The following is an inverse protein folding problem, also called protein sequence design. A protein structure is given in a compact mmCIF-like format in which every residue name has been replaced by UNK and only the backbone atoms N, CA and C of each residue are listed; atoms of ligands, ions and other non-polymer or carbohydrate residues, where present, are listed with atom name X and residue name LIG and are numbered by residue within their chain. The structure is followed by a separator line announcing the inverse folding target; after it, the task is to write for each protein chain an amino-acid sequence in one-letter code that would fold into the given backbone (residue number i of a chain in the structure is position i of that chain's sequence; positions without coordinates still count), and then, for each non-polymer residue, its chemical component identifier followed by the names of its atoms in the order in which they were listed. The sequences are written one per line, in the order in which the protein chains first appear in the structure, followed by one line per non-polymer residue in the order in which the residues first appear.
data_IF_566260271234
#
_entry.id   IF_566260271234
#
_cell.length_a   1.000
_cell.length_b   1.000
_cell.length_c   1.000
_cell.angle_alpha   90.00
_cell.angle_beta   90.00
_cell.angle_gamma   90.00
#
_symmetry.space_group_name_H-M   'P 1'
#
loop_
_entity.id
_entity.type
_entity.pdbx_description
1 polymer ?
#
# COMPACT_ATOMS: atom_id res chain seq x y z
N UNK A 1 32.99 -20.66 -13.95
CA UNK A 1 32.54 -20.45 -15.29
C UNK A 1 33.40 -19.06 -15.82
N UNK A 2 34.57 -19.05 -16.06
CA UNK A 2 35.58 -18.14 -16.56
C UNK A 2 34.98 -17.06 -17.57
N UNK A 3 34.80 -15.45 -17.31
CA UNK A 3 33.82 -15.27 -18.55
C UNK A 3 34.43 -15.18 -19.95
N UNK A 4 35.64 -15.82 -20.55
CA UNK A 4 36.84 -15.81 -21.50
C UNK A 4 35.94 -17.19 -22.15
N UNK A 5 35.37 -17.95 -21.42
CA UNK A 5 34.91 -19.55 -21.71
C UNK A 5 33.66 -19.19 -21.91
N UNK A 6 32.38 -18.53 -21.48
CA UNK A 6 31.75 -17.95 -22.18
C UNK A 6 31.21 -17.26 -23.22
N UNK A 7 32.49 -16.18 -23.82
CA UNK A 7 32.26 -15.91 -24.51
C UNK A 7 32.77 -16.10 -25.87
N UNK A 8 33.51 -17.82 -25.70
CA UNK A 8 33.84 -18.13 -26.95
C UNK A 8 33.06 -19.64 -27.26
N UNK A 9 32.22 -19.68 -26.98
CA UNK A 9 31.16 -20.51 -26.70
C UNK A 9 29.94 -19.79 -27.43
N UNK A 10 29.69 -18.33 -27.26
CA UNK A 10 28.70 -17.46 -28.07
C UNK A 10 29.09 -17.27 -29.62
N UNK A 11 30.59 -17.15 -29.89
CA UNK A 11 30.98 -17.12 -31.02
C UNK A 11 31.36 -18.17 -31.79
N UNK A 12 31.51 -19.31 -31.39
CA UNK A 12 31.36 -20.90 -31.88
C UNK A 12 29.57 -20.78 -32.42
N UNK A 13 28.43 -20.69 -31.56
CA UNK A 13 27.17 -19.71 -32.49
C UNK A 13 27.19 -19.55 -33.55
N UNK A 14 27.38 -18.70 -33.22
CA UNK A 14 27.21 -16.93 -34.50
C UNK A 14 27.82 -18.19 -35.80
N UNK A 15 28.60 -18.89 -35.74
CA UNK A 15 29.28 -19.87 -36.94
C UNK A 15 27.99 -20.73 -37.18
N UNK A 16 27.59 -21.31 -36.64
CA UNK A 16 26.96 -22.51 -37.28
C UNK A 16 25.54 -21.74 -38.15
N UNK A 17 24.82 -20.41 -37.81
CA UNK A 17 23.89 -20.00 -38.52
C UNK A 17 23.94 -19.56 -39.95
N UNK A 18 25.19 -19.33 -40.42
CA UNK A 18 25.23 -18.93 -41.84
C UNK A 18 25.48 -20.37 -42.81
N UNK A 19 25.61 -21.30 -42.21
CA UNK A 19 25.46 -22.49 -43.32
C UNK A 19 23.98 -22.57 -43.63
N UNK A 20 22.55 -22.63 -43.55
CA UNK A 20 21.54 -22.14 -44.23
C UNK A 20 21.66 -21.64 -45.76
N UNK A 21 22.06 -22.15 -46.40
CA UNK A 21 21.96 -22.24 -48.22
C UNK A 21 20.24 -22.87 -48.30
N UNK A 22 19.55 -21.63 -48.62
CA UNK A 22 18.08 -22.14 -49.14
C UNK A 22 18.02 -22.37 -50.66
N UNK A 23 18.13 -23.01 -51.11
CA UNK A 23 17.88 -23.59 -52.22
C UNK A 23 16.60 -22.78 -53.08
N UNK A 24 16.97 -21.30 -53.72
CA UNK A 24 16.00 -20.53 -54.16
C UNK A 24 15.68 -21.45 -55.79
N UNK A 25 14.74 -22.42 -55.88
CA UNK A 25 14.22 -22.85 -56.95
C UNK A 25 14.04 -21.95 -57.55
N UNK A 26 14.34 -21.26 -59.02
CA UNK A 26 12.99 -20.48 -59.49
C UNK A 26 11.64 -21.62 -60.08
N UNK A 27 11.31 -20.97 -59.33
CA UNK A 27 9.50 -21.15 -59.60
C UNK A 27 9.09 -20.81 -61.03
N UNK A 28 9.48 -21.61 -61.93
CA UNK A 28 8.83 -22.16 -63.43
C UNK A 28 7.82 -21.49 -63.40
N UNK A 29 6.88 -20.37 -63.52
CA UNK A 29 5.71 -20.05 -63.41
C UNK A 29 5.02 -20.76 -63.35
N UNK A 30 3.74 -21.18 -63.25
CA UNK A 30 2.73 -22.31 -63.57
C UNK A 30 1.44 -21.77 -63.72
N UNK A 31 0.57 -22.08 -64.03
CA UNK A 31 -1.16 -22.10 -63.93
C UNK A 31 -1.65 -22.33 -62.36
N UNK A 32 -0.97 -23.43 -61.86
CA UNK A 32 -1.55 -24.08 -61.00
C UNK A 32 -0.80 -24.36 -59.46
N UNK A 33 0.22 -22.96 -59.47
CA UNK A 33 1.08 -22.80 -58.29
C UNK A 33 1.44 -21.24 -58.01
N UNK A 34 1.87 -21.02 -57.27
CA UNK A 34 2.48 -19.65 -56.94
C UNK A 34 1.41 -18.51 -56.87
N UNK A 35 1.94 -17.44 -56.37
CA UNK A 35 0.71 -16.04 -56.26
C UNK A 35 0.19 -16.36 -57.44
N UNK A 36 -1.10 -15.36 -57.07
CA UNK A 36 -1.86 -14.59 -58.52
C UNK A 36 -0.91 -13.57 -58.98
N UNK A 37 0.02 -13.01 -58.50
CA UNK A 37 0.90 -12.38 -59.60
C UNK A 37 1.66 -12.94 -60.58
N UNK A 38 2.29 -14.16 -60.39
CA UNK A 38 3.43 -15.01 -60.90
C UNK A 38 2.52 -15.69 -61.73
N UNK A 39 1.32 -16.44 -61.61
CA UNK A 39 -0.45 -16.92 -62.44
C UNK A 39 -0.36 -16.12 -63.53
N UNK A 40 -0.03 -15.02 -63.56
CA UNK A 40 -0.14 -13.52 -64.58
C UNK A 40 0.80 -13.37 -65.45
N UNK A 41 1.78 -13.44 -64.72
CA UNK A 41 3.45 -13.11 -65.12
C UNK A 41 3.70 -14.30 -66.38
N UNK A 42 2.96 -15.63 -65.80
CA UNK A 42 3.66 -16.72 -66.34
C UNK A 42 2.53 -16.80 -67.58
N UNK A 43 0.77 -16.40 -67.79
CA UNK A 43 -0.35 -16.00 -68.61
C UNK A 43 0.40 -15.24 -69.63
N UNK A 44 1.22 -14.17 -69.71
CA UNK A 44 1.39 -13.17 -70.16
C UNK A 44 2.86 -13.88 -71.03
N UNK A 45 3.78 -14.80 -70.58
CA UNK A 45 4.73 -14.99 -71.29
C UNK A 45 4.58 -16.52 -72.03
N UNK A 46 3.64 -17.45 -71.57
CA UNK A 46 2.78 -18.27 -72.53
C UNK A 46 1.96 -17.36 -73.26
N UNK A 47 1.55 -16.78 -73.93
CA UNK A 47 0.38 -15.92 -74.74
C UNK A 47 0.98 -15.47 -75.85
N UNK A 48 0.68 -15.58 -77.12
CA UNK A 48 1.10 -15.11 -78.41
C UNK A 48 0.43 -13.93 -78.33
N UNK A 49 1.90 -13.11 -79.18
CA UNK A 49 1.47 -11.63 -79.77
C UNK A 49 0.84 -11.90 -80.89
N UNK A 50 -0.32 -11.03 -81.08
CA UNK A 50 -0.99 -10.76 -82.21
C UNK A 50 -1.32 -9.17 -82.37
N UNK A 51 -0.24 -8.20 -83.10
CA UNK A 51 -0.37 -7.05 -83.01
C UNK A 51 0.34 -6.06 -81.52
N UNK A 52 -1.08 -5.26 -80.95
CA UNK A 52 -0.95 -4.99 -79.99
C UNK A 52 -1.61 -5.49 -78.71
N UNK A 53 -2.12 -6.61 -79.33
CA UNK A 53 -2.57 -7.53 -78.18
C UNK A 53 -2.02 -8.74 -77.47
N UNK A 54 -2.18 -9.51 -76.49
CA UNK A 54 -2.20 -10.56 -76.12
C UNK A 54 -3.20 -11.56 -76.90
N UNK A 55 -3.23 -13.03 -77.30
CA UNK A 55 -4.16 -13.88 -77.48
C UNK A 55 -3.74 -15.21 -76.29
N UNK A 56 -4.35 -15.34 -75.71
CA UNK A 56 -4.45 -15.88 -74.39
C UNK A 56 -5.66 -16.86 -74.66
N UNK A 57 -5.14 -18.16 -74.25
CA UNK A 57 -6.40 -19.62 -74.47
C UNK A 57 -6.99 -19.34 -73.94
N UNK A 58 -8.52 -19.69 -73.78
CA UNK A 58 -9.39 -19.60 -72.66
C UNK A 58 -9.52 -20.39 -71.71
N UNK A 59 -9.10 -21.65 -71.97
CA UNK A 59 -8.72 -22.41 -71.03
C UNK A 59 -8.04 -21.53 -69.56
N UNK A 60 -6.80 -21.22 -69.80
CA UNK A 60 -5.99 -20.53 -69.07
C UNK A 60 -6.40 -19.37 -68.47
N UNK A 61 -7.43 -18.49 -68.98
CA UNK A 61 -8.07 -17.19 -68.65
C UNK A 61 -9.03 -18.13 -67.48
N UNK A 62 -10.08 -18.96 -68.15
CA UNK A 62 -11.14 -19.43 -66.76
C UNK A 62 -10.03 -20.14 -65.83
N UNK A 63 -9.05 -20.66 -65.69
CA UNK A 63 -8.74 -21.32 -64.56
C UNK A 63 -7.73 -19.92 -63.70
N UNK A 64 -7.09 -19.15 -63.98
CA UNK A 64 -6.88 -17.72 -63.62
C UNK A 64 -7.86 -17.44 -62.55
N UNK A 65 -9.17 -17.10 -63.64
CA UNK A 65 -10.11 -16.88 -62.84
C UNK A 65 -10.54 -17.71 -61.59
N UNK A 66 -10.39 -18.70 -61.87
CA UNK A 66 -10.90 -19.48 -61.11
C UNK A 66 -10.08 -19.62 -59.67
N UNK A 67 -8.84 -19.70 -59.60
CA UNK A 67 -7.76 -19.17 -58.68
C UNK A 67 -7.95 -17.91 -57.93
N UNK A 68 -8.20 -16.73 -58.55
CA UNK A 68 -8.45 -15.73 -57.91
C UNK A 68 -10.26 -15.78 -57.38
N UNK A 69 -10.70 -16.21 -57.33
CA UNK A 69 -12.13 -16.42 -56.98
C UNK A 69 -11.98 -17.67 -55.69
N UNK A 70 -10.89 -18.52 -55.55
CA UNK A 70 -10.39 -19.28 -54.56
C UNK A 70 -9.68 -18.36 -53.86
N UNK A 71 -9.23 -17.70 -53.84
CA UNK A 71 -8.00 -17.28 -53.10
C UNK A 71 -8.94 -16.01 -52.24
N UNK A 72 -9.74 -14.92 -53.23
CA UNK A 72 -11.05 -14.40 -52.56
C UNK A 72 -12.06 -14.80 -51.66
N UNK A 73 -12.06 -16.29 -51.87
CA UNK A 73 -13.59 -16.60 -50.56
C UNK A 73 -12.17 -17.33 -49.88
N UNK A 74 -11.36 -17.36 -49.77
CA UNK A 74 -9.91 -18.03 -48.23
C UNK A 74 -9.89 -16.51 -47.55
N UNK A 75 -9.76 -15.33 -48.29
CA UNK A 75 -9.63 -14.23 -47.47
C UNK A 75 -11.10 -13.53 -46.66
N UNK A 76 -11.93 -14.21 -47.33
CA UNK A 76 -13.57 -13.74 -46.83
C UNK A 76 -13.39 -14.38 -45.52
N UNK A 77 -13.02 -16.21 -45.89
CA UNK A 77 -13.22 -17.21 -44.71
C UNK A 77 -12.84 -16.52 -43.64
N UNK A 78 -11.24 -15.75 -43.60
CA UNK A 78 -10.02 -15.27 -42.49
C UNK A 78 -11.11 -14.46 -42.30
N UNK A 79 -10.56 -13.30 -42.92
CA UNK A 79 -11.74 -12.37 -42.41
C UNK A 79 -13.00 -12.45 -41.56
N UNK A 80 -13.75 -12.98 -41.60
CA UNK A 80 -14.95 -13.75 -40.68
C UNK A 80 -14.49 -14.39 -39.91
N UNK A 81 -13.43 -15.20 -39.71
CA UNK A 81 -12.22 -15.44 -38.75
C UNK A 81 -12.09 -14.67 -37.56
N UNK A 82 -11.16 -13.69 -38.12
CA UNK A 82 -10.33 -12.94 -37.19
C UNK A 82 -12.09 -11.62 -36.58
N UNK A 83 -12.99 -11.79 -37.40
CA UNK A 83 -14.06 -10.98 -37.04
C UNK A 83 -14.77 -11.34 -35.99
N UNK A 84 -14.97 -12.89 -35.76
CA UNK A 84 -14.89 -13.71 -34.43
C UNK A 84 -14.39 -13.73 -33.61
N UNK A 85 -12.84 -13.66 -33.93
CA UNK A 85 -11.58 -13.02 -32.98
C UNK A 85 -12.13 -12.01 -32.24
N UNK A 86 -11.86 -11.29 -33.42
CA UNK A 86 -12.03 -10.03 -32.15
C UNK A 86 -13.46 -9.46 -31.51
N UNK A 87 -14.52 -9.63 -31.48
CA UNK A 87 -15.47 -10.10 -31.26
C UNK A 87 -15.10 -10.57 -29.36
N UNK A 88 -15.15 -12.24 -29.71
CA UNK A 88 -13.93 -13.06 -28.54
C UNK A 88 -13.32 -11.98 -27.53
N UNK A 89 -12.55 -11.33 -28.11
CA UNK A 89 -11.30 -10.38 -27.38
C UNK A 89 -12.04 -9.83 -26.62
N UNK A 90 -13.27 -8.70 -27.58
CA UNK A 90 -13.74 -7.71 -26.65
C UNK A 90 -14.67 -7.95 -25.58
N UNK A 91 -15.16 -9.35 -25.96
CA UNK A 91 -16.33 -10.07 -24.59
C UNK A 91 -14.83 -10.27 -23.23
N UNK A 92 -14.18 -10.95 -23.72
CA UNK A 92 -13.10 -11.37 -22.49
C UNK A 92 -12.87 -10.01 -21.96
N UNK A 93 -12.34 -8.96 -22.45
CA UNK A 93 -11.79 -7.56 -22.67
C UNK A 93 -13.14 -6.93 -21.56
N UNK A 94 -14.07 -7.16 -21.65
CA UNK A 94 -15.04 -6.55 -20.95
C UNK A 94 -15.80 -7.42 -19.95
N UNK A 95 -15.74 -8.59 -19.79
CA UNK A 95 -15.37 -9.48 -18.87
C UNK A 95 -14.27 -9.48 -17.47
N UNK A 96 -12.73 -8.72 -18.51
CA UNK A 96 -11.48 -8.64 -17.45
C UNK A 96 -12.04 -7.04 -16.79
N UNK A 97 -12.40 -6.71 -17.58
CA UNK A 97 -12.50 -5.10 -16.52
C UNK A 97 -13.86 -5.31 -15.77
N UNK A 98 -14.92 -5.70 -16.25
CA UNK A 98 -15.78 -6.32 -15.01
C UNK A 98 -15.36 -6.64 -13.75
N UNK A 99 -14.33 -7.71 -13.87
CA UNK A 99 -13.73 -8.30 -13.06
C UNK A 99 -12.89 -7.56 -11.81
N UNK A 100 -12.09 -6.60 -12.64
CA UNK A 100 -11.23 -5.75 -12.04
C UNK A 100 -12.00 -4.91 -11.38
N UNK A 101 -13.10 -3.88 -11.56
CA UNK A 101 -13.69 -3.33 -10.86
C UNK A 101 -14.72 -3.85 -9.25
N UNK A 102 -15.00 -5.37 -10.01
CA UNK A 102 -15.41 -5.83 -8.34
C UNK A 102 -14.29 -6.29 -7.44
N UNK A 103 -13.16 -6.63 -7.89
CA UNK A 103 -11.73 -7.00 -7.12
C UNK A 103 -11.31 -5.59 -6.32
N UNK A 104 -11.68 -4.57 -7.35
CA UNK A 104 -10.98 -2.82 -6.28
C UNK A 104 -12.54 -2.66 -5.42
N UNK A 105 -13.87 -3.13 -5.47
CA UNK A 105 -14.39 -2.93 -4.74
C UNK A 105 -14.61 -3.93 -3.39
N UNK A 106 -14.19 -5.01 -3.56
CA UNK A 106 -14.07 -5.83 -2.50
C UNK A 106 -12.79 -5.22 -1.55
N UNK A 107 -11.83 -5.35 -2.56
CA UNK A 107 -10.28 -4.71 -1.63
C UNK A 107 -10.62 -3.29 -0.77
N UNK A 108 -11.82 -2.43 -1.74
CA UNK A 108 -11.93 -1.32 -0.88
C UNK A 108 -12.79 -1.57 0.15
N UNK A 109 -13.64 -2.68 0.03
CA UNK A 109 -14.60 -3.17 1.26
C UNK A 109 -13.94 -3.52 2.16
N UNK A 110 -13.17 -4.49 2.00
CA UNK A 110 -12.11 -5.34 2.78
C UNK A 110 -10.97 -4.43 3.73
N UNK A 111 -10.52 -3.07 2.80
CA UNK A 111 -9.51 -2.22 3.85
C UNK A 111 -10.65 -1.86 4.74
N UNK A 112 -11.40 -1.00 4.26
CA UNK A 112 -12.46 -0.27 5.33
C UNK A 112 -12.53 -1.17 6.60
N UNK A 113 -13.37 -2.92 5.71
CA UNK A 113 -13.17 -3.43 7.09
C UNK A 113 -12.39 -3.83 8.17
N UNK A 114 -11.02 -3.78 7.64
CA UNK A 114 -9.96 -4.00 8.09
C UNK A 114 -9.33 -2.73 9.21
N UNK A 115 -9.76 -1.45 8.89
CA UNK A 115 -9.16 -0.69 9.41
C UNK A 115 -10.47 0.07 10.35
N UNK A 116 -11.62 -0.91 9.99
CA UNK A 116 -12.69 -0.66 11.25
C UNK A 116 -12.62 -1.79 12.44
N UNK A 117 -12.56 -1.38 13.81
CA UNK A 117 -12.91 -2.27 14.70
C UNK A 117 -14.32 -2.03 15.27
N UNK A 118 -15.13 -2.84 15.16
CA UNK A 118 -16.12 -2.69 16.30
C UNK A 118 -16.17 -2.66 17.96
N UNK A 119 -16.05 -1.57 18.39
CA UNK A 119 -15.86 -1.23 19.99
C UNK A 119 -17.49 -0.59 20.18
N UNK A 120 -18.09 -1.46 21.19
CA UNK A 120 -19.50 -0.98 21.46
C UNK A 120 -20.65 -1.30 20.42
N UNK A 121 -20.31 -1.62 19.21
CA UNK A 121 -21.23 -2.08 18.06
C UNK A 121 -21.10 -1.17 17.09
N UNK A 122 -20.46 -0.01 17.20
CA UNK A 122 -19.94 1.63 16.85
C UNK A 122 -18.58 1.08 15.96
N UNK A 123 -18.29 1.25 14.71
CA UNK A 123 -16.82 0.61 13.68
C UNK A 123 -16.43 1.62 13.81
N UNK A 124 -15.51 1.44 14.11
CA UNK A 124 -13.86 2.74 15.01
C UNK A 124 -12.41 2.87 13.95
N UNK A 125 -12.30 3.83 13.19
CA UNK A 125 -10.79 3.54 12.52
C UNK A 125 -9.73 2.94 13.50
N UNK A 126 -8.90 2.36 12.98
CA UNK A 126 -7.61 1.73 13.70
C UNK A 126 -6.88 2.99 14.24
N UNK A 127 -6.32 4.14 13.49
CA UNK A 127 -5.90 5.33 13.88
C UNK A 127 -6.46 6.06 15.04
N UNK A 128 -8.27 6.22 15.07
CA UNK A 128 -9.00 6.74 16.12
C UNK A 128 -8.71 5.95 17.49
N UNK A 129 -9.12 4.82 17.60
CA UNK A 129 -8.58 4.36 18.20
C UNK A 129 -7.48 4.12 19.10
N UNK A 130 -6.35 4.20 18.85
CA UNK A 130 -4.84 4.30 19.22
C UNK A 130 -4.36 5.68 19.62
N UNK A 131 -5.67 6.99 18.77
CA UNK A 131 -5.52 7.79 19.13
C UNK A 131 -6.15 8.44 20.72
N UNK A 132 -7.51 7.80 20.58
CA UNK A 132 -8.26 7.95 22.15
C UNK A 132 -7.29 6.99 22.93
N UNK A 133 -7.15 5.60 22.88
CA UNK A 133 -6.14 4.95 24.31
C UNK A 133 -5.24 5.61 24.67
N UNK A 134 -3.99 6.48 23.56
CA UNK A 134 -3.12 7.44 24.00
C UNK A 134 -3.84 8.54 24.82
N UNK A 135 -4.75 9.51 24.58
CA UNK A 135 -5.53 10.16 25.02
C UNK A 135 -6.18 10.08 26.58
N UNK A 136 -6.47 8.75 26.53
CA UNK A 136 -7.17 8.16 27.94
C UNK A 136 -5.81 7.32 28.80
N UNK A 137 -4.90 7.37 28.48
CA UNK A 137 -3.45 7.15 29.00
C UNK A 137 -2.98 8.27 29.65
N UNK A 138 -2.82 9.20 28.46
CA UNK A 138 -2.32 10.44 28.97
C UNK A 138 -3.01 11.52 30.06
N UNK A 139 -4.45 11.38 30.39
CA UNK A 139 -5.26 11.74 30.94
C UNK A 139 -5.31 11.18 32.23
N UNK A 140 -4.94 9.66 31.98
CA UNK A 140 -4.79 9.17 33.34
C UNK A 140 -3.59 9.34 34.28
N UNK A 141 -1.89 9.67 33.03
CA UNK A 141 -1.21 9.81 33.42
C UNK A 141 -0.99 11.40 34.61
N UNK A 142 -1.42 12.21 33.24
CA UNK A 142 -1.91 13.01 34.15
C UNK A 142 -2.37 13.70 35.63
N UNK A 143 -3.74 12.92 35.70
CA UNK A 143 -4.26 12.90 36.58
C UNK A 143 -3.36 12.47 37.75
N UNK A 144 -2.63 11.40 37.94
CA UNK A 144 -2.38 10.59 38.61
C UNK A 144 -1.18 11.37 39.09
N UNK A 145 -0.11 11.92 37.83
CA UNK A 145 1.03 12.98 38.73
C UNK A 145 0.24 14.99 39.32
N UNK A 146 -0.59 14.93 38.89
CA UNK A 146 -1.28 16.09 39.54
C UNK A 146 -1.98 15.20 40.76
N UNK A 147 -2.46 14.22 41.11
CA UNK A 147 -2.52 13.37 42.72
C UNK A 147 -1.25 13.38 43.50
N UNK A 148 -0.13 13.04 43.14
CA UNK A 148 0.87 13.09 43.76
C UNK A 148 1.59 14.44 43.61
N UNK A 149 1.15 15.34 43.11
CA UNK A 149 1.81 16.60 43.68
C UNK A 149 1.14 17.54 44.39
N UNK A 150 -0.12 17.42 44.56
CA UNK A 150 -1.31 17.38 45.32
C UNK A 150 -1.13 16.77 46.95
N UNK A 151 -0.84 15.17 46.78
CA UNK A 151 -0.18 14.88 48.22
C UNK A 151 0.92 15.02 48.74
N UNK A 152 2.14 15.39 47.98
CA UNK A 152 3.09 15.79 48.59
C UNK A 152 3.01 16.89 49.27
N UNK A 153 2.47 17.88 48.31
CA UNK A 153 1.98 19.29 49.15
C UNK A 153 1.53 19.27 49.96
N UNK A 154 -0.05 18.68 50.20
CA UNK A 154 -0.53 18.26 51.66
C UNK A 154 0.23 17.90 52.58
N UNK A 155 1.10 16.69 52.32
CA UNK A 155 2.32 16.11 53.65
C UNK A 155 2.76 17.19 53.86
N UNK A 156 3.81 17.81 53.75
CA UNK A 156 4.58 19.29 53.79
C UNK A 156 3.63 19.70 54.21
N UNK A 157 2.73 20.44 54.43
CA UNK A 157 1.79 21.50 55.30
C UNK A 157 1.31 20.54 56.69
N UNK A 158 1.38 19.43 56.38
CA UNK A 158 0.74 18.72 57.65
C UNK A 158 1.82 18.28 58.79
N UNK A 159 2.74 18.35 57.99
CA UNK A 159 4.26 18.32 59.02
C UNK A 159 4.76 19.16 59.39
N UNK A 160 4.56 21.06 58.68
CA UNK A 160 5.06 21.81 59.16
C UNK A 160 3.96 22.50 60.26
N UNK A 161 2.55 21.80 60.10
CA UNK A 161 1.05 22.31 61.42
C UNK A 161 1.52 21.45 62.39
N UNK A 162 2.13 20.17 62.20
CA UNK A 162 2.60 19.43 62.86
C UNK A 162 3.73 19.74 64.07
N UNK A 163 4.54 20.18 63.41
CA UNK A 163 5.95 20.56 64.15
C UNK A 163 5.39 22.03 65.05
N UNK A 164 4.42 23.31 64.34
CA UNK A 164 4.35 24.58 64.85
C UNK A 164 3.03 23.95 66.37
N UNK A 165 2.66 23.20 65.88
CA UNK A 165 1.63 22.53 67.42
C UNK A 165 2.60 22.56 68.48
N UNK A 166 3.44 21.72 68.01
CA UNK A 166 4.74 20.87 69.15
C UNK A 166 5.49 22.07 70.35
N UNK A 167 5.86 22.99 69.27
CA UNK A 167 6.21 24.32 69.49
C UNK A 167 5.27 25.13 70.38
N UNK A 168 4.10 25.65 69.79
CA UNK A 168 3.09 26.34 70.24
C UNK A 168 3.05 25.54 71.59
N UNK A 169 2.55 24.60 71.91
CA UNK A 169 2.33 23.42 73.37
C UNK A 169 3.41 23.46 74.07
N UNK A 170 4.86 23.41 73.76
CA UNK A 170 6.02 23.90 74.68
C UNK A 170 6.14 25.12 75.10
N UNK A 171 6.06 26.15 74.32
CA UNK A 171 5.61 27.58 74.94
C UNK A 171 5.02 27.62 75.74
N UNK A 172 3.56 26.93 75.25
CA UNK A 172 2.23 27.23 76.48
C UNK A 172 2.91 26.39 77.74
N UNK A 173 3.28 25.48 77.41
CA UNK A 173 3.71 24.77 78.81
C UNK A 173 4.93 25.67 79.67
N UNK A 174 5.70 26.11 79.17
CA UNK A 174 7.06 26.91 79.82
C UNK A 174 6.47 28.28 80.09
N UNK A 175 5.37 28.94 79.56
CA UNK A 175 4.38 30.09 80.20
C UNK A 175 3.65 29.23 81.18
N UNK A 176 3.30 29.09 80.85
CA UNK A 176 2.55 28.18 82.36
C UNK A 176 3.16 28.25 83.67
N UNK A 177 4.39 27.36 83.59
CA UNK A 177 5.25 27.24 84.32
C UNK A 177 5.96 28.64 85.09
N UNK A 178 6.74 29.08 83.96
CA UNK A 178 7.24 30.16 84.86
C UNK A 178 5.93 31.31 85.45
N UNK A 179 4.61 31.03 84.77
CA UNK A 179 3.85 32.08 85.53
C UNK A 179 3.12 31.75 86.87
N UNK A 180 3.48 29.94 86.99
CA UNK A 180 2.98 29.89 88.31
C UNK A 180 4.01 29.71 89.55
N UNK A 181 5.40 29.88 89.09
CA UNK A 181 6.43 29.98 89.56
C UNK A 181 6.70 32.05 90.27
N UNK A 182 6.47 32.85 89.38
CA UNK A 182 6.08 34.34 89.58
C UNK A 182 4.56 34.29 90.99
N UNK A 183 4.01 33.60 90.36
CA UNK A 183 2.75 33.04 91.95
C UNK A 183 3.12 33.20 92.64
N UNK A 184 3.94 31.69 92.70
CA UNK A 184 4.02 31.46 94.02
C UNK A 184 5.45 32.30 94.36
N UNK A 185 6.36 32.83 93.92
CA UNK A 185 7.01 33.90 94.36
C UNK A 185 6.25 34.99 95.07
N UNK A 186 5.56 35.65 94.46
CA UNK A 186 4.88 36.72 94.69
C UNK A 186 3.85 36.53 95.90
N UNK A 187 3.63 35.48 96.35
CA UNK A 187 2.35 34.83 97.44
C UNK A 187 3.57 34.53 98.57
N UNK A 188 4.77 33.64 98.29
CA UNK A 188 5.84 34.25 99.11
C UNK A 188 6.29 35.63 99.90
N UNK A 189 6.23 36.28 98.90
CA UNK A 189 6.40 37.81 99.07
C UNK A 189 5.93 38.47 100.06
N UNK A 190 4.70 38.04 99.55
CA UNK A 190 3.03 38.76 100.22
C UNK A 190 2.97 38.35 101.58
N UNK A 191 3.50 36.95 101.36
CA UNK A 191 3.30 36.06 103.25
C UNK A 191 4.19 36.87 103.92
N UNK A 192 5.82 36.95 103.34
CA UNK A 192 6.67 37.37 104.03
C UNK A 192 6.45 39.10 104.79
N UNK A 193 5.45 39.63 103.71
CA UNK A 193 5.17 40.90 104.05
C UNK A 193 4.18 40.93 105.44
N UNK A 194 3.20 40.15 105.30
CA UNK A 194 2.56 39.96 106.18
C UNK A 194 2.88 39.74 107.58
N UNK A 195 3.94 38.78 107.54
CA UNK A 195 4.42 37.96 108.78
C UNK A 195 5.54 38.56 109.63
N UNK A 196 5.75 39.77 109.07
CA UNK A 196 6.34 40.79 109.50
C UNK A 196 8.23 41.00 109.42
N UNK A 197 8.11 41.94 108.44
CA UNK A 197 9.32 42.57 108.97
C UNK A 197 9.22 43.83 110.08
N UNK A 198 8.86 43.61 111.29
CA UNK A 198 9.55 44.12 112.29
C UNK A 198 10.92 43.78 112.41
N UNK A 199 11.88 44.62 112.43
CA UNK A 199 13.16 44.13 112.79
C UNK A 199 14.27 43.67 111.38
#
# INVERSE_FOLDING_TARGET
MNKTTILSLITSLFFAVTSYSQEFSEETGSLNSGTISSQFDYLNRISNNYQEYKVVKKANLDKIKSNVLDSLSVFEKELATIQQTVVNQQTKISELEAQMESIQEELRIAEQARDSFFFLGIPIHKNSYNAMMWTIVAGLLGAFLFFLYKFSRSHKVISIARQNLAETVEEFEQHRKNTLERERKLKRELVDALNGKTT
#
